data_IF_771605292823
#
_entry.id   IF_771605292823
#
_cell.length_a   1.000
_cell.length_b   1.000
_cell.length_c   1.000
_cell.angle_alpha   90.00
_cell.angle_beta   90.00
_cell.angle_gamma   90.00
#
_symmetry.space_group_name_H-M   'P 1'
#
loop_
_entity.id
_entity.type
_entity.pdbx_description
1 polymer ?
#
# COMPACT_ATOMS: atom_id res chain seq x y z
N UNK A 1 -0.01 -14.57 9.23
CA UNK A 1 -0.92 -14.32 7.73
C UNK A 1 -1.91 -13.08 8.08
N UNK A 2 -1.95 -12.38 7.92
CA UNK A 2 -3.07 -10.63 8.23
C UNK A 2 -4.29 -11.67 7.82
N UNK A 3 -4.94 -11.95 8.74
CA UNK A 3 -6.00 -12.93 8.41
C UNK A 3 -7.88 -11.92 9.29
N UNK A 4 -7.36 -10.58 8.87
CA UNK A 4 -8.41 -9.63 8.81
C UNK A 4 -8.87 -9.20 7.54
N UNK A 5 -10.14 -9.67 7.41
CA UNK A 5 -10.68 -9.30 6.06
C UNK A 5 -10.82 -7.48 6.15
N UNK A 6 -11.30 -6.67 5.09
CA UNK A 6 -11.39 -5.17 5.45
C UNK A 6 -12.49 -4.90 5.78
N UNK A 7 -12.65 -3.97 7.25
CA UNK A 7 -13.59 -3.42 7.11
C UNK A 7 -14.59 -2.28 6.63
N UNK A 8 -15.91 -3.23 5.94
CA UNK A 8 -17.16 -2.64 4.50
C UNK A 8 -17.00 -1.05 4.73
N UNK A 9 -17.08 -0.34 5.95
CA UNK A 9 -17.28 1.23 5.72
C UNK A 9 -15.51 1.48 5.94
N UNK A 10 -14.61 1.18 6.44
CA UNK A 10 -13.73 1.44 6.26
C UNK A 10 -12.74 1.44 4.59
N UNK A 11 -13.06 0.20 4.59
CA UNK A 11 -12.96 0.12 2.91
C UNK A 11 -13.55 1.03 1.58
N UNK A 12 -14.95 1.31 2.13
CA UNK A 12 -15.72 2.53 1.24
C UNK A 12 -15.20 3.72 1.37
N UNK A 13 -14.60 4.17 2.49
CA UNK A 13 -13.85 5.62 2.86
C UNK A 13 -12.65 5.24 2.09
N UNK A 14 -12.15 4.70 1.97
CA UNK A 14 -10.65 4.57 1.47
C UNK A 14 -11.01 4.77 0.00
N UNK A 15 -11.52 3.76 -0.74
CA UNK A 15 -11.98 3.61 -1.87
C UNK A 15 -12.57 5.62 -2.46
N UNK A 16 -13.32 5.98 -1.49
CA UNK A 16 -14.04 7.24 -1.94
C UNK A 16 -13.04 8.22 -1.80
N UNK A 17 -12.23 8.19 -1.04
CA UNK A 17 -10.69 9.53 -1.12
C UNK A 17 -9.62 8.98 -2.10
N UNK A 18 -9.66 7.85 -2.76
CA UNK A 18 -8.77 7.62 -3.09
C UNK A 18 -9.14 7.17 -4.80
N UNK A 19 -10.47 7.32 -5.14
CA UNK A 19 -11.05 7.47 -6.35
C UNK A 19 -10.66 8.72 -7.26
N UNK A 20 -10.50 8.47 -8.49
CA UNK A 20 -10.15 9.75 -8.73
C UNK A 20 -8.23 10.28 -8.97
N UNK A 21 -7.76 9.80 -7.79
CA UNK A 21 -6.41 10.01 -7.25
C UNK A 21 -5.55 8.87 -8.07
N UNK A 22 -3.97 8.98 -8.57
CA UNK A 22 -3.17 8.00 -8.92
C UNK A 22 -2.50 8.43 -9.45
N UNK A 23 -1.02 8.73 -9.22
CA UNK A 23 0.34 9.08 -10.09
C UNK A 23 0.85 7.77 -10.61
N UNK A 24 1.12 7.21 -11.84
CA UNK A 24 1.88 5.69 -11.87
C UNK A 24 3.27 5.61 -11.59
N UNK A 25 3.90 6.69 -11.42
CA UNK A 25 5.26 6.66 -9.91
C UNK A 25 5.39 7.18 -8.63
N UNK A 26 4.45 7.67 -8.46
CA UNK A 26 4.71 8.70 -6.11
C UNK A 26 3.63 8.08 -6.12
N UNK A 27 2.56 7.40 -5.79
CA UNK A 27 1.62 7.82 -4.41
C UNK A 27 1.08 6.33 -4.41
N UNK A 28 2.25 4.60 -5.26
CA UNK A 28 1.95 3.52 -5.29
C UNK A 28 2.12 3.48 -3.58
N UNK A 29 3.40 3.29 -3.07
CA UNK A 29 4.18 3.24 -1.17
C UNK A 29 2.81 3.72 -0.48
N UNK A 30 2.47 4.84 -0.65
CA UNK A 30 1.44 5.71 0.18
C UNK A 30 -0.11 5.02 0.16
N UNK A 31 -0.64 4.39 -1.10
CA UNK A 31 -1.43 4.03 -1.40
C UNK A 31 -1.60 2.63 -0.08
N UNK A 32 -0.14 2.03 -0.58
CA UNK A 32 -0.06 0.61 0.25
C UNK A 32 0.17 1.04 1.95
N UNK A 33 0.47 1.34 1.92
CA UNK A 33 0.32 2.27 3.68
C UNK A 33 -0.91 2.46 4.08
N UNK A 34 -1.45 3.48 3.45
CA UNK A 34 -2.72 3.96 3.67
C UNK A 34 -3.80 2.81 3.79
N UNK A 35 -3.81 1.73 2.63
CA UNK A 35 -4.81 0.82 2.46
C UNK A 35 -4.24 -0.33 3.79
N UNK A 36 -3.63 -0.97 4.35
CA UNK A 36 -3.30 -1.29 4.98
C UNK A 36 -3.91 -1.06 6.64
N UNK A 37 -3.09 0.27 6.94
CA UNK A 37 -4.19 1.09 7.83
C UNK A 37 -5.50 1.01 8.25
N UNK A 38 -6.13 1.81 6.92
CA UNK A 38 -7.27 1.91 6.93
C UNK A 38 -8.00 1.14 6.85
N UNK A 39 -8.37 0.19 5.88
CA UNK A 39 -8.68 -0.72 5.81
C UNK A 39 -8.91 -2.25 6.45
N UNK A 40 -7.82 -2.59 6.81
CA UNK A 40 -6.94 -3.56 7.09
C UNK A 40 -7.00 -3.24 8.71
N UNK A 41 -6.84 -2.18 9.53
CA UNK A 41 -6.49 -1.91 10.59
C UNK A 41 -5.05 -2.37 11.24
N UNK A 42 -4.00 -2.04 10.42
CA UNK A 42 -3.03 -2.47 10.20
C UNK A 42 -1.94 -1.28 11.14
N UNK A 43 -1.99 -1.28 12.57
CA UNK A 43 -0.69 -0.36 13.07
C UNK A 43 0.28 -0.15 12.63
N UNK A 44 1.29 -1.14 12.03
CA UNK A 44 2.68 -0.64 11.27
C UNK A 44 2.74 -1.09 10.28
N UNK A 45 1.55 -0.67 9.35
CA UNK A 45 2.05 -1.26 7.97
C UNK A 45 3.20 -1.35 7.22
N UNK A 46 4.44 -0.87 7.80
CA UNK A 46 5.98 -0.40 6.91
C UNK A 46 6.59 -2.40 7.42
N UNK A 47 5.71 -2.78 8.48
CA UNK A 47 6.80 -4.34 8.97
C UNK A 47 6.25 -5.08 8.32
N UNK A 48 5.14 -5.29 7.04
CA UNK A 48 4.45 -6.17 6.45
C UNK A 48 4.44 -6.20 4.60
N UNK A 49 5.90 -4.49 4.71
CA UNK A 49 5.82 -4.59 2.81
C UNK A 49 7.36 -4.21 2.94
N UNK A 50 7.35 -4.90 2.09
CA UNK A 50 9.04 -4.97 1.43
C UNK A 50 9.05 -3.83 0.21
N UNK A 51 9.90 -2.96 0.59
CA UNK A 51 9.70 -1.57 -0.40
C UNK A 51 10.23 -1.83 -1.77
N UNK A 52 10.26 -1.27 -2.60
CA UNK A 52 11.21 -1.45 -4.07
C UNK A 52 12.46 -1.59 -3.51
N UNK A 53 12.60 -3.10 -4.11
CA UNK A 53 14.43 -3.30 -4.42
C UNK A 53 14.46 -2.79 -5.10
N UNK A 54 15.73 -2.00 -5.20
CA UNK A 54 16.42 -1.27 -6.80
C UNK A 54 17.50 -2.37 -7.04
N UNK A 55 17.35 -2.97 -8.55
CA UNK A 55 17.61 -3.86 -8.90
C UNK A 55 19.01 -2.78 -9.55
N UNK A 56 20.17 -3.42 -8.80
CA UNK A 56 21.32 -2.79 -8.84
C UNK A 56 21.42 -3.92 -10.56
N UNK A 57 21.56 -3.36 -11.71
CA UNK A 57 21.82 -4.02 -12.52
C UNK A 57 23.60 -3.82 -12.87
N UNK A 58 24.30 -5.14 -12.14
CA UNK A 58 25.67 -5.13 -12.28
C UNK A 58 26.01 -5.20 -13.78
N UNK A 59 26.54 -4.33 -14.38
CA UNK A 59 26.86 -4.31 -15.77
C UNK A 59 27.74 -5.35 -15.72
N UNK A 60 27.25 -6.57 -16.36
CA UNK A 60 27.89 -7.81 -16.70
C UNK A 60 28.08 -7.28 -18.40
N UNK A 61 29.90 -6.79 -18.59
CA UNK A 61 30.23 -6.22 -20.21
C UNK A 61 29.27 -7.17 -21.30
#
# INVERSE_FOLDING_TARGET
>A
MIQRAAQPAAAKAFAAKWKGRGCEKGESQKFRMELLHTAYGVEKPANLLVFEQQVMLNYTS
#
